data_IF_418388205262
#
_entry.id   IF_418388205262
#
_cell.length_a   1.000
_cell.length_b   1.000
_cell.length_c   1.000
_cell.angle_alpha   90.00
_cell.angle_beta   90.00
_cell.angle_gamma   90.00
#
_symmetry.space_group_name_H-M   'P 1'
#
loop_
_entity.id
_entity.type
_entity.pdbx_description
1 polymer ?
#
# COMPACT_ATOMS: atom_id res chain seq x y z
N UNK A 1 -9.01 12.69 4.34
CA UNK A 1 -7.97 13.57 3.85
C UNK A 1 -8.24 15.05 3.97
N UNK A 2 -9.74 15.15 3.24
CA UNK A 2 -10.16 16.27 3.56
C UNK A 2 -10.18 17.02 4.70
N UNK A 3 -10.99 16.26 5.66
CA UNK A 3 -10.74 16.63 7.23
C UNK A 3 -9.92 17.68 8.02
N UNK A 4 -8.57 16.15 7.42
CA UNK A 4 -7.25 16.34 8.51
C UNK A 4 -6.78 17.23 7.80
N UNK A 5 -6.69 17.42 6.38
CA UNK A 5 -6.06 18.26 5.77
C UNK A 5 -4.72 17.96 6.10
N UNK A 6 -4.11 16.53 5.16
CA UNK A 6 -2.47 16.25 5.68
C UNK A 6 -2.05 17.32 4.97
N UNK A 7 -0.75 17.54 5.09
CA UNK A 7 0.75 18.27 4.09
C UNK A 7 1.03 16.81 2.91
N UNK A 8 1.07 15.46 3.23
CA UNK A 8 1.36 14.30 1.75
C UNK A 8 0.37 13.25 2.43
N UNK A 9 0.28 12.07 2.01
CA UNK A 9 -0.82 11.23 2.02
C UNK A 9 0.43 10.14 1.34
N UNK A 10 0.69 8.57 1.83
CA UNK A 10 1.70 7.62 1.50
C UNK A 10 0.62 6.73 1.22
N UNK A 11 0.40 6.04 0.10
CA UNK A 11 0.10 4.72 -0.64
C UNK A 11 1.20 3.51 -0.53
N UNK A 12 1.15 2.61 0.43
CA UNK A 12 2.03 1.41 0.72
C UNK A 12 1.64 0.46 -0.45
N UNK A 13 1.44 1.07 -1.57
CA UNK A 13 0.81 -0.17 -2.37
C UNK A 13 0.01 -1.17 -2.27
N UNK A 14 -0.26 -2.09 -3.20
CA UNK A 14 -1.33 -2.99 -3.52
C UNK A 14 -2.56 -2.04 -3.47
N UNK A 15 -2.61 -1.12 -3.87
CA UNK A 15 -4.05 -0.46 -4.44
C UNK A 15 -4.21 -1.00 -5.86
N UNK A 16 -3.80 -1.62 -6.79
CA UNK A 16 -4.10 -2.16 -8.21
C UNK A 16 -4.55 -4.10 -7.63
N UNK A 17 -5.26 -4.38 -7.26
CA UNK A 17 -5.57 -6.15 -6.89
C UNK A 17 -4.45 -7.19 -7.56
N UNK A 18 -4.86 -6.65 -8.97
CA UNK A 18 -4.34 -7.58 -10.20
C UNK A 18 -5.05 -8.73 -10.15
N UNK A 19 -5.88 -9.20 -9.81
CA UNK A 19 -6.29 -10.69 -9.32
C UNK A 19 -6.27 -11.57 -10.94
N UNK A 20 -6.64 -10.72 -11.94
CA UNK A 20 -6.49 -11.34 -13.17
C UNK A 20 -5.02 -12.08 -13.43
N UNK A 21 -4.06 -11.53 -13.00
CA UNK A 21 -2.80 -11.79 -13.15
C UNK A 21 -1.93 -12.92 -12.32
N UNK A 22 -2.95 -13.26 -11.03
CA UNK A 22 -2.69 -13.80 -9.82
C UNK A 22 -2.61 -15.69 -10.22
N UNK A 23 -1.23 -15.60 -10.49
CA UNK A 23 -0.79 -16.97 -10.58
C UNK A 23 -1.06 -18.10 -9.56
N UNK A 24 -1.32 -17.77 -8.53
CA UNK A 24 -1.94 -18.35 -7.61
C UNK A 24 -3.40 -18.90 -7.67
N UNK A 25 -4.34 -18.26 -8.22
CA UNK A 25 -5.78 -18.63 -8.07
C UNK A 25 -5.46 -20.03 -9.48
N UNK A 26 -5.22 -19.26 -10.76
CA UNK A 26 -4.98 -20.22 -11.74
C UNK A 26 -5.04 -21.61 -11.42
N UNK A 27 -3.91 -21.49 -10.47
CA UNK A 27 -3.27 -23.42 -10.03
C UNK A 27 -4.63 -24.00 -9.14
N UNK A 28 -4.82 -23.48 -8.36
CA UNK A 28 -6.01 -23.61 -7.34
C UNK A 28 -7.52 -23.93 -7.45
N UNK A 29 -8.26 -22.38 -8.43
CA UNK A 29 -9.30 -22.69 -8.39
C UNK A 29 -9.36 -22.16 -9.23
N UNK A 30 -9.26 -23.06 -11.39
CA UNK A 30 -9.46 -22.15 -12.54
C UNK A 30 -10.84 -21.59 -12.68
N UNK A 31 -11.64 -21.98 -12.03
CA UNK A 31 -13.61 -21.68 -12.34
C UNK A 31 -13.52 -19.81 -11.84
N UNK A 32 -12.92 -19.81 -10.78
CA UNK A 32 -12.46 -18.21 -10.26
C UNK A 32 -11.68 -17.25 -10.92
N UNK A 33 -10.51 -17.70 -11.85
CA UNK A 33 -10.09 -17.21 -12.70
C UNK A 33 -10.59 -16.87 -14.46
N UNK A 34 -11.68 -17.49 -14.97
CA UNK A 34 -12.25 -17.21 -15.90
C UNK A 34 -13.04 -15.90 -16.06
N UNK A 35 -13.39 -15.55 -14.24
CA UNK A 35 -14.68 -14.53 -14.76
C UNK A 35 -13.82 -13.19 -14.40
N UNK A 36 -12.16 -13.16 -14.25
CA UNK A 36 -10.98 -11.94 -13.97
C UNK A 36 -11.01 -10.76 -15.45
N UNK A 37 -10.72 -10.29 -15.40
CA UNK A 37 -10.25 -9.41 -16.96
C UNK A 37 -9.23 -8.25 -16.42
N UNK A 38 -8.19 -8.37 -17.01
CA UNK A 38 -7.01 -7.36 -16.62
C UNK A 38 -8.17 -5.82 -16.95
N UNK A 39 -8.69 -5.54 -17.46
CA UNK A 39 -9.16 -4.51 -17.85
C UNK A 39 -9.83 -3.83 -16.31
N UNK A 40 -10.75 -4.78 -16.10
CA UNK A 40 -11.66 -4.59 -14.88
C UNK A 40 -11.08 -4.34 -13.73
N UNK A 41 -9.41 -4.69 -13.69
CA UNK A 41 -8.76 -4.79 -12.49
C UNK A 41 -8.36 -3.23 -12.62
N UNK A 42 -7.43 -2.56 -13.83
CA UNK A 42 -7.36 -1.59 -14.46
C UNK A 42 -8.13 -0.25 -13.73
N UNK A 43 -9.17 -0.44 -14.41
CA UNK A 43 -10.49 0.37 -14.38
C UNK A 43 -10.96 0.19 -13.02
N UNK A 44 -11.00 -0.61 -12.13
CA UNK A 44 -11.54 -0.35 -10.41
C UNK A 44 -10.30 0.33 -9.99
N UNK A 45 -9.10 0.01 -9.97
CA UNK A 45 -8.03 1.10 -9.40
C UNK A 45 -7.93 2.41 -9.98
N UNK A 46 -7.85 2.72 -11.44
CA UNK A 46 -8.21 4.35 -11.93
C UNK A 46 -9.09 4.82 -11.05
N UNK A 47 -10.83 4.60 -11.39
CA UNK A 47 -11.45 4.74 -10.49
C UNK A 47 -11.87 5.16 -9.23
N UNK A 48 -10.81 4.43 -8.32
CA UNK A 48 -11.13 4.81 -6.68
C UNK A 48 -10.05 5.91 -6.79
N UNK A 49 -8.49 5.97 -7.52
CA UNK A 49 -8.09 6.84 -7.63
C UNK A 49 -8.38 8.04 -7.55
N UNK A 50 -9.52 8.16 -8.65
CA UNK A 50 -10.13 9.46 -8.99
C UNK A 50 -10.80 9.96 -7.65
N UNK A 51 -11.84 9.22 -7.24
CA UNK A 51 -12.57 9.09 -6.45
C UNK A 51 -11.69 9.69 -5.24
N UNK A 52 -10.65 9.43 -5.17
CA UNK A 52 -10.00 10.20 -3.94
C UNK A 52 -9.30 11.31 -3.81
N UNK A 53 -9.09 11.97 -5.13
CA UNK A 53 -8.87 13.21 -5.64
C UNK A 53 -10.06 14.19 -6.18
N UNK A 54 -11.06 13.46 -6.89
CA UNK A 54 -12.03 14.23 -7.07
C UNK A 54 -12.22 16.16 -6.23
N UNK A 55 -12.28 15.62 -5.31
CA UNK A 55 -12.81 16.60 -4.82
C UNK A 55 -11.70 17.52 -4.41
N UNK A 56 -10.42 17.75 -4.26
CA UNK A 56 -9.39 18.49 -4.56
C UNK A 56 -9.72 19.00 -6.02
N UNK A 57 -10.24 18.34 -6.98
CA UNK A 57 -10.32 18.85 -8.51
C UNK A 57 -11.37 20.28 -8.23
N UNK A 58 -12.45 19.77 -7.72
CA UNK A 58 -13.96 20.16 -7.54
C UNK A 58 -13.82 21.62 -7.06
N UNK A 59 -12.71 21.95 -5.71
CA UNK A 59 -12.84 22.91 -4.52
C UNK A 59 -11.49 23.93 -5.39
N UNK A 60 -10.43 23.43 -6.15
CA UNK A 60 -8.93 24.29 -6.13
C UNK A 60 -8.37 24.45 -5.13
N UNK A 61 -8.51 23.60 -3.99
CA UNK A 61 -7.71 23.94 -2.65
C UNK A 61 -6.61 23.07 -2.98
N UNK A 62 -5.26 23.78 -2.47
CA UNK A 62 -4.21 23.05 -2.04
C UNK A 62 -4.10 21.56 -2.04
N UNK A 63 -4.06 20.92 -2.71
CA UNK A 63 -4.02 19.35 -2.27
C UNK A 63 -2.72 18.91 -1.75
N UNK A 64 -2.78 17.96 -1.00
CA UNK A 64 -2.01 17.13 -0.33
C UNK A 64 -0.95 16.85 -1.38
N UNK A 65 0.27 16.57 -1.13
CA UNK A 65 1.16 15.69 -1.90
C UNK A 65 0.96 14.11 -1.68
N UNK A 66 1.32 13.38 -2.86
CA UNK A 66 0.70 12.15 -3.04
C UNK A 66 2.05 11.08 -3.15
N UNK A 67 2.48 10.35 -2.19
CA UNK A 67 3.66 9.48 -2.58
C UNK A 67 3.16 7.92 -2.65
N UNK A 68 3.64 7.24 -3.66
CA UNK A 68 3.22 6.21 -3.87
C UNK A 68 4.32 4.89 -4.27
N UNK A 69 3.77 3.78 -3.62
CA UNK A 69 4.81 2.59 -3.27
C UNK A 69 4.49 1.46 -4.40
N UNK A 70 5.36 1.05 -4.87
CA UNK A 70 4.69 -0.36 -5.74
C UNK A 70 4.53 -1.23 -4.86
N UNK A 71 3.77 -2.15 -4.90
CA UNK A 71 3.18 -3.20 -3.82
C UNK A 71 3.36 -4.27 -4.82
N UNK A 72 3.39 -6.08 -4.29
CA UNK A 72 3.62 -6.88 -4.99
C UNK A 72 2.52 -7.34 -5.68
N UNK A 73 1.19 -6.67 -5.75
CA UNK A 73 0.33 -7.06 -6.39
C UNK A 73 0.67 -6.12 -7.92
N UNK A 74 0.76 -5.02 -8.01
CA UNK A 74 1.44 -3.95 -9.26
C UNK A 74 2.23 -4.67 -9.76
N UNK A 75 3.14 -5.32 -8.79
CA UNK A 75 4.73 -6.38 -9.98
C UNK A 75 4.11 -7.41 -10.60
N UNK A 76 2.70 -8.06 -10.02
CA UNK A 76 2.29 -8.82 -11.37
C UNK A 76 2.24 -8.72 -12.80
N UNK A 77 1.66 -7.16 -13.29
CA UNK A 77 1.87 -6.87 -14.59
C UNK A 77 3.42 -7.41 -15.00
N UNK A 78 4.14 -6.46 -14.50
CA UNK A 78 6.12 -6.82 -14.96
C UNK A 78 6.25 -8.72 -14.79
N UNK A 79 5.45 -9.39 -13.89
CA UNK A 79 5.76 -10.76 -13.75
C UNK A 79 5.79 -11.22 -15.09
N UNK A 80 4.30 -10.89 -15.40
CA UNK A 80 3.15 -11.83 -16.41
C UNK A 80 4.21 -11.17 -18.11
N UNK A 81 4.85 -10.21 -18.20
CA UNK A 81 5.13 -9.62 -19.26
C UNK A 81 6.78 -10.75 -19.12
N UNK A 82 7.02 -10.34 -17.79
CA UNK A 82 8.59 -11.54 -18.10
C UNK A 82 8.49 -12.83 -18.80
N UNK A 83 7.18 -13.83 -18.18
CA UNK A 83 6.70 -15.02 -18.66
C UNK A 83 6.02 -15.02 -19.82
N UNK A 84 5.52 -13.77 -20.52
CA UNK A 84 5.33 -14.16 -22.15
C UNK A 84 5.22 -12.75 -22.72
N UNK A 85 6.93 -12.16 -23.09
CA UNK A 85 6.81 -10.89 -23.80
C UNK A 85 5.78 -10.26 -24.95
N UNK A 86 4.62 -11.37 -25.28
CA UNK A 86 4.20 -11.47 -26.22
C UNK A 86 3.35 -10.27 -26.17
N UNK A 87 2.43 -10.36 -24.85
CA UNK A 87 1.65 -9.96 -24.35
C UNK A 87 1.88 -8.39 -23.97
N UNK A 88 2.94 -7.75 -23.87
CA UNK A 88 3.41 -6.49 -24.01
C UNK A 88 2.59 -5.39 -25.01
N UNK A 89 1.68 -4.18 -23.95
CA UNK A 89 1.82 -3.23 -25.25
C UNK A 89 0.96 -2.80 -24.55
N UNK A 90 1.07 -1.11 -24.56
CA UNK A 90 -0.07 -0.71 -24.37
C UNK A 90 -1.21 -0.08 -24.48
N UNK A 91 -1.42 -0.24 -26.02
CA UNK A 91 -2.49 -0.03 -26.76
C UNK A 91 -3.56 -1.72 -27.04
N UNK A 92 -3.13 -2.89 -27.05
CA UNK A 92 -3.39 -4.01 -27.00
C UNK A 92 -2.82 -5.02 -26.33
N UNK A 93 -2.10 -4.98 -25.61
CA UNK A 93 -1.46 -5.51 -24.32
C UNK A 93 -1.78 -5.35 -22.61
N UNK A 94 -0.94 -5.81 -22.34
CA UNK A 94 -0.95 -5.50 -20.47
C UNK A 94 0.13 -4.66 -20.08
N UNK A 95 -0.14 -3.61 -19.45
CA UNK A 95 1.31 -2.81 -19.35
C UNK A 95 1.48 -2.07 -17.85
N UNK A 96 2.67 -1.31 -17.05
CA UNK A 96 2.45 -0.90 -16.13
C UNK A 96 1.80 0.25 -16.18
N UNK A 97 2.20 0.96 -17.40
CA UNK A 97 1.94 2.35 -17.67
C UNK A 97 -0.11 2.54 -17.49
N UNK A 98 -0.75 1.66 -17.72
CA UNK A 98 -2.10 0.97 -17.51
C UNK A 98 -2.86 1.82 -16.39
N UNK A 99 -1.68 1.70 -15.28
CA UNK A 99 -2.08 2.38 -13.67
C UNK A 99 -1.85 3.48 -13.33
N UNK A 100 -1.63 4.22 -14.78
CA UNK A 100 -1.86 5.84 -14.67
C UNK A 100 -0.88 6.49 -13.31
N UNK A 101 -0.11 5.85 -12.80
CA UNK A 101 1.06 6.20 -11.12
C UNK A 101 1.17 7.66 -11.77
N UNK A 102 1.92 8.19 -12.81
CA UNK A 102 1.90 9.78 -12.89
C UNK A 102 1.12 10.50 -12.75
N UNK A 103 -0.39 10.13 -12.80
CA UNK A 103 -1.23 10.93 -12.62
C UNK A 103 -2.07 10.96 -11.36
N UNK A 104 -1.51 10.16 -10.50
CA UNK A 104 -2.31 9.96 -9.55
C UNK A 104 -1.35 10.05 -8.33
N UNK A 105 0.03 10.05 -8.31
CA UNK A 105 1.22 10.62 -7.72
C UNK A 105 2.13 11.22 -7.67
N UNK A 106 2.99 12.58 -6.83
CA UNK A 106 3.42 13.16 -7.05
C UNK A 106 5.46 12.65 -7.24
N UNK A 107 4.95 11.77 -6.37
CA UNK A 107 6.20 10.66 -6.62
C UNK A 107 6.10 9.06 -6.80
N UNK A 108 6.55 8.04 -7.62
CA UNK A 108 5.69 6.59 -7.08
C UNK A 108 7.40 5.71 -7.48
N UNK A 109 7.19 4.94 -6.33
CA UNK A 109 8.45 4.24 -5.92
C UNK A 109 8.39 2.75 -6.69
N UNK A 110 9.10 2.80 -7.65
CA UNK A 110 8.73 0.78 -8.25
C UNK A 110 9.67 0.35 -7.51
N UNK A 111 9.69 -0.99 -7.82
CA UNK A 111 10.51 -1.84 -6.75
C UNK A 111 11.91 -1.87 -7.82
N UNK A 112 13.15 -2.03 -7.32
CA UNK A 112 14.06 -2.03 -7.33
C UNK A 112 15.06 -3.12 -7.31
N UNK A 113 15.74 -4.08 -8.17
CA UNK A 113 16.06 -5.05 -8.31
C UNK A 113 15.34 -6.24 -7.72
N UNK A 114 13.92 -6.15 -7.80
CA UNK A 114 12.89 -7.24 -7.36
C UNK A 114 12.40 -7.23 -5.70
N UNK A 115 13.14 -5.90 -5.55
CA UNK A 115 12.56 -5.53 -3.52
C UNK A 115 11.52 -4.50 -3.76
N UNK A 116 10.81 -4.12 -2.92
CA UNK A 116 10.67 -2.56 -2.68
C UNK A 116 11.07 -1.51 -2.67
N UNK A 117 11.12 -0.48 -3.31
CA UNK A 117 11.85 0.83 -3.24
C UNK A 117 11.58 1.20 -1.58
N UNK A 118 12.77 1.87 -0.73
CA UNK A 118 12.10 2.49 0.56
C UNK A 118 12.92 3.64 0.18
N UNK A 119 11.70 4.92 0.74
CA UNK A 119 12.03 6.10 0.55
C UNK A 119 12.04 6.81 2.32
N UNK A 120 11.99 7.97 2.50
CA UNK A 120 12.46 8.73 3.81
C UNK A 120 11.79 9.80 3.61
N UNK A 121 10.86 10.19 4.69
CA UNK A 121 10.04 10.83 4.74
C UNK A 121 9.91 11.85 5.88
N UNK A 122 10.62 12.95 6.26
CA UNK A 122 10.75 13.23 7.78
C UNK A 122 10.75 12.33 8.83
N UNK A 123 12.15 11.92 8.44
CA UNK A 123 12.60 11.01 9.21
C UNK A 123 11.98 9.42 9.11
N UNK A 124 11.10 9.22 8.57
CA UNK A 124 9.97 7.93 8.63
C UNK A 124 10.53 7.21 7.07
N UNK A 125 11.20 6.39 7.54
CA UNK A 125 11.48 4.92 6.43
C UNK A 125 10.39 4.67 5.88
N UNK A 126 9.51 4.94 4.43
CA UNK A 126 8.72 4.01 3.81
C UNK A 126 9.09 3.00 3.05
N UNK A 127 8.38 1.32 2.69
CA UNK A 127 7.95 0.95 1.74
C UNK A 127 6.89 -0.32 2.11
N UNK A 128 6.68 -0.75 1.10
CA UNK A 128 5.27 -1.62 0.84
C UNK A 128 6.00 -2.63 2.10
N UNK A 129 6.71 -3.39 2.20
CA UNK A 129 7.43 -4.20 3.24
C UNK A 129 8.97 -3.89 3.22
N UNK A 130 9.38 -4.77 4.30
CA UNK A 130 10.90 -4.32 4.86
C UNK A 130 11.19 -6.12 4.61
N UNK A 131 12.54 -6.06 4.09
CA UNK A 131 13.09 -7.56 4.07
C UNK A 131 14.27 -8.32 5.00
N UNK A 132 13.99 -9.01 5.67
CA UNK A 132 15.06 -10.09 6.48
C UNK A 132 15.80 -11.19 4.72
N UNK A 133 16.63 -10.81 4.73
CA UNK A 133 17.39 -11.47 3.43
C UNK A 133 16.42 -10.83 2.08
N UNK A 134 15.90 -12.27 1.67
CA UNK A 134 14.99 -11.87 0.28
C UNK A 134 13.19 -12.22 0.70
N UNK A 135 13.27 -11.98 2.12
CA UNK A 135 12.24 -12.31 2.45
C UNK A 135 10.91 -11.37 2.98
N UNK A 136 9.93 -10.79 2.70
CA UNK A 136 9.13 -10.24 3.43
C UNK A 136 9.46 -10.29 4.88
N UNK A 137 9.62 -8.96 5.51
CA UNK A 137 9.59 -9.19 7.56
C UNK A 137 8.22 -9.22 7.85
N UNK A 138 7.66 -10.69 8.67
CA UNK A 138 6.29 -10.74 9.54
C UNK A 138 6.51 -11.24 10.35
N UNK A 139 5.02 -11.54 10.98
CA UNK A 139 5.28 -12.63 12.04
C UNK A 139 4.81 -11.65 13.36
N UNK A 140 4.30 -12.26 14.70
CA UNK A 140 3.94 -11.42 15.88
C UNK A 140 3.84 -10.21 15.81
N UNK A 141 5.76 -9.91 15.85
CA UNK A 141 6.22 -8.49 16.50
C UNK A 141 6.79 -8.08 15.50
N UNK A 142 5.64 -7.98 14.19
CA UNK A 142 6.58 -7.29 12.77
C UNK A 142 7.50 -5.82 13.21
N UNK A 143 6.40 -4.88 13.42
CA UNK A 143 6.91 -3.61 14.03
C UNK A 143 8.56 -3.54 14.48
N UNK A 144 8.57 -4.38 16.10
CA UNK A 144 9.85 -4.58 16.64
C UNK A 144 10.58 -5.34 16.00
N UNK A 145 10.66 -6.29 15.02
CA UNK A 145 11.49 -6.86 14.23
C UNK A 145 11.53 -5.57 13.15
N UNK A 146 11.22 -4.73 12.45
CA UNK A 146 11.57 -3.46 11.62
C UNK A 146 12.00 -2.83 12.58
N UNK A 147 11.82 -2.53 13.83
CA UNK A 147 13.20 -1.49 14.22
C UNK A 147 14.47 -2.03 14.62
N UNK A 148 14.12 -3.27 14.55
CA UNK A 148 15.57 -4.26 14.85
C UNK A 148 16.59 -4.05 13.97
N UNK A 149 16.13 -3.77 12.49
CA UNK A 149 17.03 -4.34 11.33
C UNK A 149 17.04 -2.23 10.55
N UNK A 150 15.96 -1.69 11.03
CA UNK A 150 16.22 -0.21 10.41
C UNK A 150 17.35 0.77 11.17
N UNK A 151 16.74 0.61 12.66
CA UNK A 151 17.82 1.80 13.13
C UNK A 151 16.76 3.22 13.16
N UNK A 152 15.81 3.12 13.23
CA UNK A 152 15.00 4.82 12.90
C UNK A 152 13.50 4.14 12.83
N UNK A 153 12.83 5.17 12.16
CA UNK A 153 11.38 5.11 12.37
C UNK A 153 10.99 4.30 11.15
N UNK A 154 10.21 3.31 10.95
CA UNK A 154 10.00 2.71 9.60
C UNK A 154 8.55 2.57 9.34
N UNK A 155 7.74 2.36 8.57
CA UNK A 155 6.32 2.00 8.37
C UNK A 155 6.16 1.29 6.99
N UNK A 156 5.58 0.08 7.08
CA UNK A 156 4.85 -0.74 5.86
C UNK A 156 3.53 -1.13 5.86
N UNK A 157 3.29 -1.88 4.95
CA UNK A 157 2.21 -2.63 4.42
C UNK A 157 1.83 -3.93 4.56
N UNK A 158 1.65 -4.45 3.76
CA UNK A 158 1.64 -5.90 3.38
C UNK A 158 1.27 -7.06 3.38
N UNK A 159 1.34 -7.03 4.99
CA UNK A 159 0.76 -8.60 6.19
C UNK A 159 -0.42 -7.64 5.88
N UNK A 160 -1.18 -7.02 6.12
CA UNK A 160 -2.49 -6.52 6.31
C UNK A 160 -2.99 -6.25 8.14
N UNK A 161 -1.79 -7.19 8.68
CA UNK A 161 -2.01 -6.69 10.20
C UNK A 161 -1.42 -5.54 10.40
N UNK A 162 -2.26 -4.82 11.99
CA UNK A 162 -1.95 -3.54 12.32
C UNK A 162 -0.84 -4.13 13.47
N UNK A 163 0.37 -3.32 13.74
CA UNK A 163 1.52 -3.64 14.80
C UNK A 163 2.17 -2.10 14.54
N UNK A 164 2.43 -1.89 15.94
CA UNK A 164 3.16 -0.91 16.19
C UNK A 164 4.11 -0.80 17.81
N UNK A 165 5.31 -0.30 17.75
CA UNK A 165 6.66 -0.62 18.82
C UNK A 165 7.37 0.45 18.53
N UNK A 166 7.38 1.29 19.93
CA UNK A 166 7.84 2.69 20.45
C UNK A 166 9.25 2.16 20.77
N UNK A 167 10.49 2.67 20.30
CA UNK A 167 11.74 2.71 21.34
C UNK A 167 12.35 3.86 21.63
N UNK A 168 12.56 4.44 22.70
CA UNK A 168 12.98 5.46 23.09
C UNK A 168 14.87 5.61 23.50
N UNK A 169 15.30 4.45 23.51
CA UNK A 169 16.72 3.98 23.40
C UNK A 169 17.42 3.82 21.89
N UNK A 170 16.74 3.82 20.86
CA UNK A 170 17.76 3.85 19.84
C UNK A 170 18.65 4.59 19.18
N UNK A 171 17.92 6.09 19.40
CA UNK A 171 18.21 7.21 18.93
C UNK A 171 17.83 8.38 19.63
N UNK A 172 18.67 9.60 19.66
CA UNK A 172 18.39 10.67 20.18
C UNK A 172 16.78 11.53 20.79
N UNK A 173 16.27 10.74 19.26
CA UNK A 173 14.78 11.10 19.64
C UNK A 173 13.75 10.02 19.66
N UNK A 174 14.50 9.03 19.62
CA UNK A 174 13.17 7.86 19.60
C UNK A 174 13.02 7.11 18.25
N UNK A 175 12.96 6.31 18.22
CA UNK A 175 12.02 5.28 16.73
C UNK A 175 10.77 4.41 16.80
N UNK A 176 9.86 4.60 15.79
CA UNK A 176 8.67 3.94 15.88
C UNK A 176 8.94 3.00 14.48
N UNK A 177 8.48 1.49 15.04
CA UNK A 177 8.14 0.96 13.78
C UNK A 177 6.73 0.78 13.88
N UNK A 178 6.09 0.80 12.48
CA UNK A 178 4.84 0.72 12.39
C UNK A 178 4.54 -0.57 11.33
N UNK A 179 3.28 -0.67 10.96
CA UNK A 179 2.70 -1.89 10.35
C UNK A 179 1.31 -1.63 10.71
N UNK A 180 0.75 -0.84 8.96
CA UNK A 180 -0.13 -0.04 8.73
C UNK A 180 -1.78 -0.36 8.26
N UNK A 181 -1.46 -1.98 8.25
CA UNK A 181 -3.06 -2.86 8.13
C UNK A 181 -2.75 -2.50 6.55
N UNK A 182 -4.26 -2.71 6.18
CA UNK A 182 -4.67 -2.48 4.89
C UNK A 182 -6.06 -1.69 4.31
N UNK A 183 -6.40 -1.51 3.48
CA UNK A 183 -7.92 -0.60 3.20
C UNK A 183 -9.06 -1.54 2.77
N UNK A 184 -9.34 -2.89 2.82
CA UNK A 184 -9.90 -3.60 2.07
C UNK A 184 -11.64 -3.32 2.84
N UNK A 185 -12.41 -3.64 1.85
CA UNK A 185 -14.07 -3.91 2.00
C UNK A 185 -14.73 -4.65 2.90
N UNK A 186 -13.88 -5.86 2.29
CA UNK A 186 -14.85 -7.41 2.17
C UNK A 186 -13.42 -7.96 2.59
N UNK A 187 -13.69 -8.98 3.56
CA UNK A 187 -12.92 -10.59 3.26
C UNK A 187 -12.32 -11.12 2.55
N UNK A 188 -11.31 -11.68 2.07
CA UNK A 188 -11.03 -12.43 1.61
C UNK A 188 -10.78 -14.38 1.72
N UNK A 189 -11.62 -14.40 0.41
CA UNK A 189 -12.01 -15.85 0.64
C UNK A 189 -10.71 -17.08 0.64
N UNK A 190 -9.93 -16.86 -0.32
CA UNK A 190 -8.28 -17.66 0.22
C UNK A 190 -7.50 -17.52 1.35
N UNK A 191 -7.49 -16.16 2.32
CA UNK A 191 -7.17 -15.82 3.36
C UNK A 191 -8.07 -16.51 4.94
N UNK A 192 -9.30 -17.00 4.54
CA UNK A 192 -9.58 -18.23 5.74
C UNK A 192 -9.73 -17.28 7.18
N UNK A 193 -8.88 -17.99 7.75
CA UNK A 193 -8.88 -17.31 9.37
C UNK A 193 -7.71 -16.30 9.19
N UNK A 194 -7.12 -16.13 8.40
CA UNK A 194 -6.15 -14.44 8.58
C UNK A 194 -6.71 -13.50 8.60
N UNK A 195 -8.31 -13.33 7.72
CA UNK A 195 -8.73 -12.59 7.67
C UNK A 195 -9.22 -11.48 9.19
N UNK A 196 -9.44 -12.50 9.99
CA UNK A 196 -9.60 -12.36 11.56
C UNK A 196 -8.30 -10.78 11.97
N UNK A 197 -6.77 -11.87 11.35
CA UNK A 197 -6.73 -10.55 11.94
C UNK A 197 -5.74 -9.54 11.46
N UNK A 198 -6.57 -9.15 10.39
CA UNK A 198 -6.36 -8.14 9.70
C UNK A 198 -6.63 -6.70 10.22
N UNK A 199 -6.47 -5.29 9.76
CA UNK A 199 -7.12 -4.55 10.18
C UNK A 199 -7.33 -3.81 9.00
N UNK A 200 -8.71 -2.88 8.89
CA UNK A 200 -8.79 -2.07 7.64
C UNK A 200 -9.03 -0.75 8.18
N UNK A 201 -8.16 0.31 7.58
CA UNK A 201 -8.20 2.06 8.00
C UNK A 201 -7.38 2.61 7.78
N UNK A 202 -7.17 3.72 8.11
CA UNK A 202 -5.70 4.40 7.80
C UNK A 202 -5.24 5.06 8.91
N UNK A 203 -4.12 5.71 8.70
CA UNK A 203 -3.43 6.13 10.28
C UNK A 203 -2.76 7.67 9.64
N UNK A 204 -3.48 7.93 10.27
CA UNK A 204 -3.04 9.71 10.77
C UNK A 204 -1.58 9.52 11.53
N UNK A 205 -0.59 10.50 10.62
CA UNK A 205 0.84 10.87 12.04
C UNK A 205 0.70 12.31 11.98
N UNK A 206 0.86 12.90 13.19
CA UNK A 206 0.47 14.00 13.62
C UNK A 206 1.91 14.58 14.07
N UNK A 207 2.25 15.73 13.71
CA UNK A 207 3.26 16.50 14.24
C UNK A 207 4.72 15.65 13.93
N UNK A 208 5.09 15.05 13.11
CA UNK A 208 6.11 14.46 12.68
C UNK A 208 7.34 15.58 12.70
N UNK A 209 8.25 15.30 13.66
CA UNK A 209 9.69 15.69 13.91
C UNK A 209 10.53 14.42 14.37
N UNK A 210 11.75 14.64 13.34
CA UNK A 210 12.90 13.66 13.61
C UNK A 210 12.69 12.40 13.31
N UNK A 211 11.61 11.69 12.85
CA UNK A 211 11.00 10.41 12.21
C UNK A 211 9.58 10.14 13.52
N UNK A 212 10.20 10.34 14.99
CA UNK A 212 8.86 10.82 15.52
C UNK A 212 7.37 11.13 15.56
N UNK A 213 6.77 10.57 16.16
CA UNK A 213 5.05 11.47 15.38
C UNK A 213 3.68 10.77 16.58
N UNK A 214 2.68 11.53 16.72
CA UNK A 214 1.29 11.31 17.44
C UNK A 214 0.80 10.26 16.07
N UNK A 215 0.38 8.82 16.58
CA UNK A 215 -0.54 8.12 15.58
C UNK A 215 -2.16 8.42 15.91
N UNK A 216 -2.61 8.52 15.01
CA UNK A 216 -3.72 8.46 15.14
C UNK A 216 -4.83 6.89 14.19
N UNK A 217 -5.49 6.01 14.99
CA UNK A 217 -5.98 5.33 14.25
C UNK A 217 -7.42 4.61 13.66
N UNK A 218 -7.64 4.94 12.23
CA UNK A 218 -8.83 5.52 11.92
C UNK A 218 -9.53 3.85 11.16
N UNK A 219 -10.29 3.39 12.50
CA UNK A 219 -10.81 2.47 11.40
C UNK A 219 -11.57 2.27 10.08
N UNK A 220 -11.79 1.44 9.14
CA UNK A 220 -12.44 1.64 7.82
C UNK A 220 -14.40 1.59 8.76
N UNK A 221 -14.80 1.38 9.24
CA UNK A 221 -15.88 1.04 10.19
C UNK A 221 -16.45 2.24 10.77
N UNK A 222 -15.15 3.10 11.61
CA UNK A 222 -15.80 4.39 11.63
C UNK A 222 -15.76 5.54 10.37
N UNK A 223 -14.77 5.17 9.73
CA UNK A 223 -15.03 6.10 8.26
C UNK A 223 -16.59 5.57 7.68
N UNK A 224 -17.02 4.28 7.21
CA UNK A 224 -17.95 4.62 7.02
C UNK A 224 -19.08 5.14 7.40
N UNK A 225 -19.20 4.85 9.47
CA UNK A 225 -19.77 5.47 10.10
C UNK A 225 -20.05 7.13 10.26
N UNK A 226 -18.98 7.83 9.63
CA UNK A 226 -18.67 9.04 9.73
C UNK A 226 -18.92 9.87 8.29
N UNK A 227 -18.70 9.26 7.19
CA UNK A 227 -19.07 9.44 5.75
C UNK A 227 -19.75 8.83 4.83
N UNK A 228 -20.14 7.35 5.36
CA UNK A 228 -20.97 6.43 4.27
C UNK A 228 -22.16 6.85 4.46
N UNK A 229 -22.42 7.63 3.51
CA UNK A 229 -24.12 8.19 2.97
C UNK A 229 -24.39 7.77 2.04
#
# INVERSE_FOLDING_TARGET
IWDVKPDYVVDLGDGADMRSLNSFDSAKAPKNFVSQSYEADIECYNEAMDRMRIKFKANKRKRPAYYGFEGNHETRIRRAISMDPRIEGEKYGISFKHLGTDNWFDEYHEYEHDAPAIHDYDGVSYAHFFTNGYRPMSGVNHAAGILAKRFGSATCGHSHKRDMKIRDDVHPYGAIGLVAGCYKGAPEGWAGQMNKEWWSGVIIKREIENGMYEPEFVSQERLKATYGK
#
